data_IF_182797427929
#
_entry.id   IF_182797427929
#
_cell.length_a   1.000
_cell.length_b   1.000
_cell.length_c   1.000
_cell.angle_alpha   90.00
_cell.angle_beta   90.00
_cell.angle_gamma   90.00
#
_symmetry.space_group_name_H-M   'P 1'
#
loop_
_entity.id
_entity.type
_entity.pdbx_description
1 polymer ?
#
# COMPACT_ATOMS: atom_id res chain seq x y z
N UNK A 1 79.31 -12.51 58.79
CA UNK A 1 78.17 -12.79 59.36
C UNK A 1 77.35 -13.17 57.91
N UNK A 2 77.39 -14.30 57.97
CA UNK A 2 76.28 -14.80 57.02
C UNK A 2 74.86 -14.91 57.20
N UNK A 3 73.87 -13.84 56.66
CA UNK A 3 72.64 -14.00 57.35
C UNK A 3 71.74 -15.30 56.63
N UNK A 4 71.40 -16.41 57.20
CA UNK A 4 70.90 -17.12 57.26
C UNK A 4 69.29 -16.69 56.51
N UNK A 5 69.50 -17.25 55.22
CA UNK A 5 68.49 -17.01 54.26
C UNK A 5 67.19 -17.85 55.05
N UNK A 6 66.06 -16.79 54.78
CA UNK A 6 64.96 -17.87 55.12
C UNK A 6 64.49 -18.86 54.70
N UNK A 7 64.43 -20.31 54.83
CA UNK A 7 63.96 -21.71 53.78
C UNK A 7 62.67 -21.23 52.86
N UNK A 8 62.04 -20.11 52.76
CA UNK A 8 61.09 -19.68 51.70
C UNK A 8 61.15 -18.81 50.87
N UNK A 9 62.88 -18.32 51.37
CA UNK A 9 63.60 -16.94 50.59
C UNK A 9 63.78 -17.75 48.92
N UNK A 10 63.25 -17.59 47.87
CA UNK A 10 63.58 -17.58 46.15
C UNK A 10 64.74 -16.93 46.28
N UNK A 11 65.65 -17.43 45.30
CA UNK A 11 66.51 -16.67 44.39
C UNK A 11 66.19 -16.06 43.49
N UNK A 12 67.18 -14.60 42.82
CA UNK A 12 66.23 -14.40 41.79
C UNK A 12 65.87 -14.83 40.71
N UNK A 13 67.31 -15.69 40.41
CA UNK A 13 66.35 -16.58 39.28
C UNK A 13 65.77 -17.39 39.03
N UNK A 14 64.76 -17.73 40.20
CA UNK A 14 64.16 -18.46 40.34
C UNK A 14 62.40 -17.86 40.36
N UNK A 15 62.31 -16.47 40.68
CA UNK A 15 61.29 -15.55 40.51
C UNK A 15 61.35 -14.97 39.05
N UNK A 16 61.88 -15.20 37.72
CA UNK A 16 62.03 -14.42 36.71
C UNK A 16 62.42 -15.38 36.16
N UNK A 17 61.05 -16.13 35.25
CA UNK A 17 60.85 -16.59 34.22
C UNK A 17 62.05 -16.00 32.88
N UNK A 18 62.88 -16.92 32.58
CA UNK A 18 63.74 -16.47 31.43
C UNK A 18 63.97 -17.44 30.89
N UNK A 19 63.34 -17.01 29.37
CA UNK A 19 63.00 -17.76 27.97
C UNK A 19 64.34 -17.50 27.07
N UNK A 20 65.18 -18.63 27.11
CA UNK A 20 66.42 -18.32 25.62
C UNK A 20 65.94 -18.06 24.50
N UNK A 21 66.53 -16.72 23.99
CA UNK A 21 65.94 -16.56 22.56
C UNK A 21 66.35 -18.13 21.73
N UNK A 22 67.32 -18.66 21.73
CA UNK A 22 68.05 -19.67 20.94
C UNK A 22 66.96 -21.09 21.08
N UNK A 23 66.21 -21.30 22.16
CA UNK A 23 65.29 -22.49 22.20
C UNK A 23 64.28 -21.84 21.72
N UNK A 24 63.68 -20.72 21.17
CA UNK A 24 62.50 -20.29 20.01
C UNK A 24 62.08 -20.97 18.92
N UNK A 25 63.57 -21.43 18.40
CA UNK A 25 63.32 -22.15 16.96
C UNK A 25 62.99 -21.09 15.80
N UNK A 26 62.98 -20.02 15.89
CA UNK A 26 62.63 -18.85 15.03
C UNK A 26 63.59 -17.79 15.05
N UNK A 27 64.11 -16.89 14.17
CA UNK A 27 64.72 -15.91 13.92
C UNK A 27 64.22 -14.55 13.90
N UNK A 28 63.04 -14.96 13.68
CA UNK A 28 62.44 -13.36 13.68
C UNK A 28 60.82 -13.55 13.85
N UNK A 29 59.67 -12.60 14.52
CA UNK A 29 58.46 -12.90 14.68
C UNK A 29 57.79 -12.79 13.02
N UNK A 30 58.12 -12.36 12.39
CA UNK A 30 57.60 -13.00 10.76
C UNK A 30 57.53 -13.94 10.24
N UNK A 31 58.48 -14.98 11.20
CA UNK A 31 58.28 -16.34 10.53
C UNK A 31 57.23 -17.25 11.41
N UNK A 32 56.55 -16.42 12.59
CA UNK A 32 55.41 -17.20 13.18
C UNK A 32 53.91 -17.12 12.40
N UNK A 33 54.03 -18.16 12.34
CA UNK A 33 52.06 -17.78 12.47
C UNK A 33 51.17 -17.74 13.49
N UNK A 34 50.17 -17.12 13.26
CA UNK A 34 49.72 -16.12 14.74
C UNK A 34 48.84 -17.32 14.99
N UNK A 35 48.54 -17.84 16.14
CA UNK A 35 48.28 -19.08 16.73
C UNK A 35 46.49 -19.11 16.83
N UNK A 36 46.13 -19.79 15.98
CA UNK A 36 44.68 -20.05 15.52
C UNK A 36 44.33 -20.52 17.13
N UNK A 37 44.46 -20.99 18.29
CA UNK A 37 44.14 -21.78 18.92
C UNK A 37 44.22 -20.99 20.01
N UNK A 38 43.58 -21.06 21.06
CA UNK A 38 43.60 -20.22 22.19
C UNK A 38 44.59 -21.70 23.32
N UNK A 39 46.15 -20.55 23.05
CA UNK A 39 47.49 -21.44 23.64
C UNK A 39 46.59 -21.90 25.33
N UNK A 40 46.74 -23.21 25.67
CA UNK A 40 46.73 -23.97 27.30
C UNK A 40 45.52 -24.18 27.46
N UNK A 41 44.33 -23.83 26.84
CA UNK A 41 42.89 -23.68 26.71
C UNK A 41 42.31 -25.13 26.00
N UNK A 42 42.93 -26.23 25.57
CA UNK A 42 42.22 -27.03 24.62
C UNK A 42 41.10 -27.82 25.10
N UNK A 43 40.80 -28.14 26.54
CA UNK A 43 39.64 -28.64 27.47
C UNK A 43 38.26 -27.87 26.62
N UNK A 44 38.34 -26.48 26.82
CA UNK A 44 37.68 -25.21 27.00
C UNK A 44 37.15 -25.31 25.02
N UNK A 45 38.39 -25.21 24.04
CA UNK A 45 38.57 -25.43 22.87
C UNK A 45 37.20 -26.77 22.49
N UNK A 46 37.46 -27.63 23.33
CA UNK A 46 36.68 -29.12 22.60
C UNK A 46 35.59 -29.14 23.58
N UNK A 47 35.16 -28.57 24.62
CA UNK A 47 33.99 -28.11 25.22
C UNK A 47 32.82 -26.79 24.68
N UNK A 48 33.39 -25.92 23.81
CA UNK A 48 32.99 -25.43 22.95
C UNK A 48 32.00 -25.70 21.48
N UNK A 49 33.30 -26.37 20.84
CA UNK A 49 33.19 -27.78 19.80
C UNK A 49 32.09 -28.64 19.66
N UNK A 50 31.67 -28.98 20.80
CA UNK A 50 30.86 -29.98 21.22
C UNK A 50 29.60 -29.03 21.67
N UNK A 51 29.68 -28.10 22.14
CA UNK A 51 28.17 -27.66 22.57
C UNK A 51 27.78 -26.62 21.07
N UNK A 52 28.67 -26.32 20.28
CA UNK A 52 27.78 -26.21 18.91
C UNK A 52 27.73 -27.31 18.37
N UNK A 53 27.75 -28.69 18.44
CA UNK A 53 27.33 -29.33 17.52
C UNK A 53 26.20 -29.86 17.84
N UNK A 54 25.21 -29.72 19.34
CA UNK A 54 24.33 -30.03 19.90
C UNK A 54 23.27 -29.21 19.25
N UNK A 55 22.67 -30.37 18.33
CA UNK A 55 21.07 -29.37 17.79
C UNK A 55 20.11 -29.15 18.62
N UNK A 56 20.11 -29.46 19.88
CA UNK A 56 18.61 -29.17 20.85
C UNK A 56 18.51 -27.71 21.05
N UNK A 57 17.27 -27.10 20.97
CA UNK A 57 17.00 -25.87 21.17
C UNK A 57 16.93 -25.29 22.37
N UNK A 58 17.01 -26.29 23.39
CA UNK A 58 17.67 -26.25 24.84
C UNK A 58 18.47 -26.59 25.56
N UNK A 59 19.52 -26.74 24.74
CA UNK A 59 20.89 -26.31 24.98
C UNK A 59 21.43 -25.38 24.76
N UNK A 60 22.00 -24.15 25.96
CA UNK A 60 22.85 -23.16 25.97
C UNK A 60 24.06 -23.43 26.75
N UNK A 61 24.98 -22.64 25.96
CA UNK A 61 26.30 -22.76 26.44
C UNK A 61 26.67 -21.37 27.12
N UNK A 62 27.49 -21.71 28.22
CA UNK A 62 27.52 -20.76 29.58
C UNK A 62 28.66 -20.63 29.39
N UNK A 63 30.07 -19.64 29.10
CA UNK A 63 31.02 -19.69 29.07
C UNK A 63 31.57 -18.44 30.31
N UNK A 64 32.02 -19.00 31.89
CA UNK A 64 33.03 -18.30 32.82
C UNK A 64 33.99 -18.03 32.74
N UNK A 65 34.84 -17.20 33.32
CA UNK A 65 36.59 -17.15 33.07
C UNK A 65 36.79 -15.84 33.30
N UNK A 66 38.27 -15.45 33.85
CA UNK A 66 38.54 -14.11 34.23
C UNK A 66 38.56 -12.94 32.75
N UNK A 67 38.15 -11.53 33.26
CA UNK A 67 38.30 -10.94 32.40
C UNK A 67 39.72 -11.07 31.34
N UNK A 68 39.64 -10.55 29.89
CA UNK A 68 41.11 -10.53 29.47
C UNK A 68 41.53 -12.35 29.46
N UNK A 69 40.72 -13.22 29.53
CA UNK A 69 40.74 -14.83 29.34
C UNK A 69 40.61 -15.06 27.54
N UNK A 70 40.33 -14.01 27.01
CA UNK A 70 40.06 -14.66 25.43
C UNK A 70 38.56 -15.53 25.13
N UNK A 71 37.48 -15.06 26.05
CA UNK A 71 36.21 -15.94 25.70
C UNK A 71 35.52 -15.55 25.00
N UNK A 72 34.91 -14.24 25.06
CA UNK A 72 34.74 -14.20 23.49
C UNK A 72 35.10 -13.86 22.13
N UNK A 73 36.63 -13.55 21.61
CA UNK A 73 37.03 -14.27 20.64
C UNK A 73 37.21 -15.14 20.54
N UNK A 74 37.46 -16.60 21.46
CA UNK A 74 37.52 -17.61 20.93
C UNK A 74 35.45 -18.44 21.02
N UNK A 75 35.23 -18.07 21.79
CA UNK A 75 33.01 -17.98 21.32
C UNK A 75 32.95 -17.86 20.21
N UNK A 76 33.37 -16.45 19.92
CA UNK A 76 32.84 -15.63 18.51
C UNK A 76 33.96 -16.49 17.19
N UNK A 77 35.06 -16.94 17.55
CA UNK A 77 36.03 -17.27 16.23
C UNK A 77 35.20 -18.69 16.11
N UNK A 78 35.27 -19.51 17.22
CA UNK A 78 34.33 -21.37 17.23
C UNK A 78 32.99 -20.75 16.54
N UNK A 79 32.17 -20.38 17.02
CA UNK A 79 30.41 -19.46 16.48
C UNK A 79 30.82 -19.47 14.26
N UNK A 80 31.80 -18.24 14.48
CA UNK A 80 31.75 -18.11 12.91
C UNK A 80 32.30 -19.10 12.39
N UNK A 81 33.58 -20.29 12.57
CA UNK A 81 33.81 -20.93 11.77
C UNK A 81 32.50 -22.00 11.28
N UNK A 82 31.80 -22.57 12.84
CA UNK A 82 30.19 -23.53 12.58
C UNK A 82 29.45 -22.51 11.75
N UNK A 83 29.46 -21.71 11.66
CA UNK A 83 28.06 -20.67 10.59
C UNK A 83 28.63 -21.10 9.59
N UNK A 84 30.20 -20.64 9.16
CA UNK A 84 30.39 -20.64 8.07
C UNK A 84 30.18 -21.80 6.79
N UNK A 85 29.93 -22.84 7.51
CA UNK A 85 30.11 -24.07 7.35
C UNK A 85 28.54 -24.47 7.55
N UNK A 86 26.98 -23.34 8.31
CA UNK A 86 25.90 -23.94 8.23
C UNK A 86 25.05 -23.58 6.93
N UNK A 87 24.01 -23.84 5.93
CA UNK A 87 23.49 -22.74 5.44
C UNK A 87 22.89 -21.73 6.13
N UNK A 88 22.76 -20.69 5.28
CA UNK A 88 23.01 -18.94 5.66
C UNK A 88 20.59 -19.36 6.25
N UNK A 89 20.91 -18.27 7.40
CA UNK A 89 19.40 -18.09 7.72
C UNK A 89 18.89 -17.20 6.76
N UNK A 90 17.14 -17.79 6.38
CA UNK A 90 16.30 -17.16 5.84
C UNK A 90 16.10 -15.65 6.59
N UNK A 91 15.88 -14.91 5.37
CA UNK A 91 15.30 -13.36 5.54
C UNK A 91 14.37 -13.36 6.05
N UNK A 92 13.47 -12.37 7.03
CA UNK A 92 12.15 -12.66 7.71
C UNK A 92 11.92 -11.07 7.08
N UNK A 93 10.44 -11.25 6.57
CA UNK A 93 9.79 -9.53 6.44
C UNK A 93 8.17 -9.69 6.92
N UNK A 94 7.40 -8.50 7.35
CA UNK A 94 6.41 -8.64 7.63
C UNK A 94 5.75 -7.95 6.63
N UNK A 95 4.00 -8.53 6.23
CA UNK A 95 3.74 -7.32 4.97
C UNK A 95 1.94 -7.31 6.09
N UNK A 96 1.21 -6.89 5.43
CA UNK A 96 0.09 -6.80 6.11
C UNK A 96 -1.07 -7.90 5.82
N UNK A 97 -1.68 -8.25 6.17
CA UNK A 97 -2.92 -9.06 6.11
C UNK A 97 -4.05 -8.90 5.63
N UNK A 98 -5.03 -8.81 4.68
CA UNK A 98 -5.97 -7.81 4.12
C UNK A 98 -6.89 -8.61 4.86
N UNK A 99 -7.49 -9.40 5.17
CA UNK A 99 -8.47 -10.50 5.91
C UNK A 99 -8.18 -9.64 7.18
N UNK A 100 -6.96 -9.89 8.11
CA UNK A 100 -7.53 -10.00 9.43
C UNK A 100 -6.36 -8.40 9.92
N UNK A 101 -6.99 -7.27 10.46
CA UNK A 101 -6.51 -6.07 10.98
C UNK A 101 -5.69 -5.99 12.18
N UNK A 102 -4.62 -5.86 11.97
CA UNK A 102 -3.85 -5.82 13.36
C UNK A 102 -2.83 -7.16 13.27
N UNK A 103 -2.83 -8.46 12.38
CA UNK A 103 -2.20 -9.54 12.69
C UNK A 103 -1.20 -9.35 11.29
N UNK A 104 -0.09 -9.03 11.56
CA UNK A 104 0.84 -9.46 10.16
C UNK A 104 1.24 -10.20 9.27
N UNK A 105 1.04 -10.78 8.45
CA UNK A 105 1.97 -11.99 8.04
C UNK A 105 3.34 -12.11 8.11
N UNK A 106 3.81 -13.12 8.52
CA UNK A 106 5.35 -13.01 8.25
C UNK A 106 5.79 -13.95 7.25
N UNK A 107 6.56 -13.49 6.73
CA UNK A 107 7.00 -14.06 4.98
C UNK A 107 8.47 -14.26 4.85
N UNK A 108 9.37 -15.73 5.08
CA UNK A 108 10.56 -16.30 4.77
C UNK A 108 10.93 -15.83 3.13
N UNK A 109 12.55 -15.47 2.95
CA UNK A 109 13.00 -15.23 2.07
C UNK A 109 14.38 -15.74 2.09
N UNK A 110 14.59 -16.41 1.04
CA UNK A 110 16.49 -16.32 0.47
C UNK A 110 17.01 -15.70 1.52
N UNK A 111 18.15 -15.69 1.99
CA UNK A 111 19.13 -14.93 2.59
C UNK A 111 19.63 -13.46 1.35
N UNK A 112 19.16 -11.98 1.47
CA UNK A 112 19.55 -11.09 0.98
C UNK A 112 18.73 -10.94 0.06
N UNK A 113 17.16 -11.62 -0.17
CA UNK A 113 16.31 -11.46 -0.60
C UNK A 113 14.89 -10.58 0.02
N UNK A 114 15.16 -10.02 1.09
CA UNK A 114 14.10 -9.38 1.51
C UNK A 114 14.27 -8.32 1.22
N UNK A 115 15.08 -7.40 1.07
CA UNK A 115 15.33 -5.98 0.28
C UNK A 115 15.05 -6.13 -0.57
N UNK A 116 15.18 -6.70 -1.63
CA UNK A 116 15.39 -6.87 -3.61
C UNK A 116 13.82 -6.90 -3.27
N UNK A 117 12.85 -7.88 -2.19
CA UNK A 117 11.67 -8.26 -2.76
C UNK A 117 10.67 -6.66 -2.44
N UNK A 118 11.16 -6.19 -1.07
CA UNK A 118 10.47 -5.26 -0.56
C UNK A 118 10.61 -4.00 -2.25
N UNK A 119 11.89 -3.44 -2.28
CA UNK A 119 11.31 -2.68 -3.27
C UNK A 119 10.94 -3.19 -4.72
N UNK A 120 11.07 -4.42 -5.14
CA UNK A 120 10.22 -5.04 -6.06
C UNK A 120 8.80 -4.49 -6.17
N UNK A 121 8.05 -4.90 -5.01
CA UNK A 121 6.41 -4.48 -4.32
C UNK A 121 6.35 -3.01 -4.69
N UNK A 122 7.40 -2.04 -4.25
CA UNK A 122 7.09 -0.47 -4.33
C UNK A 122 7.07 -0.37 -5.71
N UNK A 123 7.88 -0.65 -6.21
CA UNK A 123 8.11 -0.67 -7.84
C UNK A 123 6.85 -0.86 -8.72
N UNK A 124 6.25 -2.53 -7.84
CA UNK A 124 5.18 -2.75 -8.67
C UNK A 124 3.87 -1.69 -8.28
N UNK A 125 3.75 -1.56 -7.09
CA UNK A 125 2.74 -0.15 -6.98
C UNK A 125 2.86 0.51 -7.65
N UNK A 126 3.84 1.41 -7.90
CA UNK A 126 3.86 2.47 -8.69
C UNK A 126 3.54 1.99 -9.63
N UNK A 127 4.35 0.92 -10.72
CA UNK A 127 3.35 0.76 -11.92
C UNK A 127 2.10 0.42 -12.29
N UNK A 128 1.57 0.25 -10.82
CA UNK A 128 0.09 0.08 -10.97
C UNK A 128 -0.47 1.30 -10.98
N UNK A 129 -0.42 2.01 -10.19
CA UNK A 129 -0.47 3.48 -10.13
C UNK A 129 -0.60 4.12 -11.74
N UNK A 130 0.67 4.14 -12.25
CA UNK A 130 0.70 4.65 -13.55
C UNK A 130 -0.31 4.34 -14.25
N UNK A 131 -0.47 2.97 -14.79
CA UNK A 131 -1.27 2.34 -15.28
C UNK A 131 -2.49 2.31 -15.19
N UNK A 132 -3.06 2.49 -13.84
CA UNK A 132 -4.33 3.15 -13.57
C UNK A 132 -4.48 4.21 -13.76
N UNK A 133 -4.03 4.97 -13.99
CA UNK A 133 -4.40 6.43 -14.57
C UNK A 133 -4.51 7.00 -16.17
N UNK A 134 -3.57 6.15 -16.49
CA UNK A 134 -3.47 6.14 -18.21
C UNK A 134 -4.97 5.21 -18.26
N UNK A 135 -5.10 4.25 -17.75
CA UNK A 135 -6.61 3.80 -18.35
C UNK A 135 -7.69 4.43 -18.20
N UNK A 136 -7.58 4.91 -16.82
CA UNK A 136 -8.80 5.71 -16.18
C UNK A 136 -9.16 7.28 -16.44
N UNK A 137 -7.88 7.37 -16.91
CA UNK A 137 -7.47 9.01 -18.24
C UNK A 137 -7.68 8.50 -19.81
N UNK A 138 -7.79 7.52 -20.11
CA UNK A 138 -7.89 7.20 -21.14
C UNK A 138 -9.56 7.96 -21.88
N UNK A 139 -9.65 8.33 -23.41
CA UNK A 139 -10.86 9.31 -23.77
C UNK A 139 -11.76 7.76 -24.41
N UNK A 140 -11.01 7.01 -24.06
CA UNK A 140 -12.38 5.69 -24.45
C UNK A 140 -12.66 5.34 -23.33
N UNK A 141 -12.28 5.53 -21.76
CA UNK A 141 -12.68 4.76 -20.90
C UNK A 141 -14.08 6.09 -20.16
N UNK A 142 -13.78 7.55 -20.51
CA UNK A 142 -14.12 8.66 -20.23
C UNK A 142 -15.25 8.06 -21.31
N UNK A 143 -15.57 8.43 -22.64
CA UNK A 143 -16.33 8.49 -23.72
C UNK A 143 -17.55 7.05 -23.35
N UNK A 144 -16.80 5.90 -22.78
CA UNK A 144 -17.86 4.59 -22.35
C UNK A 144 -18.11 4.74 -21.36
N UNK A 145 -18.00 5.98 -20.01
CA UNK A 145 -18.58 6.08 -18.92
C UNK A 145 -19.79 7.28 -18.69
N UNK A 146 -19.57 8.31 -20.05
CA UNK A 146 -20.18 9.26 -20.33
C UNK A 146 -21.63 8.48 -21.04
N UNK A 147 -21.25 7.40 -21.70
CA UNK A 147 -22.45 6.88 -22.25
C UNK A 147 -23.38 6.01 -21.27
N UNK A 148 -22.80 5.35 -20.33
CA UNK A 148 -23.57 4.98 -18.84
C UNK A 148 -24.30 6.13 -18.14
N UNK A 149 -23.47 7.18 -17.92
CA UNK A 149 -24.54 8.19 -17.34
C UNK A 149 -25.47 8.41 -18.23
N UNK A 150 -25.38 8.61 -19.30
CA UNK A 150 -26.10 9.17 -20.37
C UNK A 150 -27.55 8.22 -20.64
N UNK A 151 -27.02 7.23 -20.59
CA UNK A 151 -28.19 6.18 -21.06
C UNK A 151 -29.43 6.17 -19.46
N UNK A 152 -28.69 6.44 -18.78
CA UNK A 152 -29.48 6.46 -16.90
C UNK A 152 -29.90 8.10 -16.83
N UNK A 153 -29.80 8.91 -17.46
CA UNK A 153 -30.33 10.53 -17.56
C UNK A 153 -31.56 10.51 -18.78
N UNK A 154 -31.46 9.37 -19.51
CA UNK A 154 -32.32 9.58 -20.43
C UNK A 154 -33.68 8.92 -20.24
N UNK A 155 -33.23 7.73 -19.49
CA UNK A 155 -34.22 7.00 -18.80
C UNK A 155 -35.14 7.14 -17.72
N UNK A 156 -34.69 7.95 -16.38
CA UNK A 156 -34.69 9.04 -15.64
C UNK A 156 -35.73 9.93 -16.01
N UNK A 157 -35.21 10.89 -17.05
CA UNK A 157 -36.10 11.86 -17.66
C UNK A 157 -37.53 11.15 -18.50
N UNK A 158 -36.98 10.16 -19.42
CA UNK A 158 -38.29 9.74 -19.93
C UNK A 158 -39.53 8.92 -18.91
N UNK A 159 -39.12 8.61 -17.93
CA UNK A 159 -39.91 8.20 -16.81
C UNK A 159 -40.90 9.47 -15.79
N UNK A 160 -40.18 10.89 -15.76
CA UNK A 160 -40.13 11.75 -15.27
C UNK A 160 -41.35 12.42 -16.35
N UNK A 161 -40.74 12.55 -18.02
CA UNK A 161 -41.84 13.11 -18.83
C UNK A 161 -42.96 12.94 -18.74
N UNK A 162 -42.82 11.10 -18.66
CA UNK A 162 -44.83 10.76 -18.93
C UNK A 162 -44.94 10.96 -17.60
N UNK A 163 -44.56 11.17 -15.96
CA UNK A 163 -45.46 11.59 -14.94
C UNK A 163 -45.85 13.13 -15.46
N UNK A 164 -45.04 14.26 -15.65
CA UNK A 164 -45.10 15.06 -16.13
C UNK A 164 -46.50 14.89 -17.42
N UNK A 165 -46.31 14.90 -18.20
CA UNK A 165 -47.55 14.32 -19.02
C UNK A 165 -48.48 13.80 -18.63
N UNK A 166 -49.02 12.95 -17.82
CA UNK A 166 -49.93 12.00 -17.51
C UNK A 166 -50.62 13.71 -16.03
N UNK A 167 -50.05 14.12 -15.90
CA UNK A 167 -50.37 15.15 -14.81
C UNK A 167 -51.45 16.23 -15.25
N UNK A 168 -50.31 16.80 -16.27
CA UNK A 168 -51.05 17.71 -18.07
C UNK A 168 -52.41 17.19 -18.15
N UNK A 169 -52.43 16.07 -18.57
CA UNK A 169 -53.68 15.74 -18.85
C UNK A 169 -54.71 15.77 -17.94
N UNK A 170 -54.15 15.22 -16.50
CA UNK A 170 -55.25 15.03 -15.25
C UNK A 170 -55.79 16.95 -15.28
N UNK A 171 -55.33 17.66 -15.55
CA UNK A 171 -55.39 19.35 -15.54
C UNK A 171 -54.09 19.51 -13.62
N UNK A 172 -52.91 18.94 -13.96
CA UNK A 172 -52.08 19.04 -12.70
C UNK A 172 -50.64 19.63 -13.84
N UNK A 173 -49.96 20.23 -12.71
CA UNK A 173 -48.52 20.23 -12.94
C UNK A 173 -47.27 19.59 -11.77
N UNK A 174 -46.55 18.73 -12.00
CA UNK A 174 -46.04 19.03 -10.73
C UNK A 174 -44.50 19.41 -10.95
N UNK A 175 -44.52 20.18 -9.77
CA UNK A 175 -42.98 20.88 -9.45
C UNK A 175 -42.32 20.40 -8.08
N UNK A 176 -41.08 20.65 -8.37
CA UNK A 176 -40.09 20.28 -7.11
C UNK A 176 -39.81 21.45 -6.30
N UNK A 177 -40.21 20.53 -5.37
CA UNK A 177 -40.21 22.15 -3.97
C UNK A 177 -38.84 21.21 -3.13
N UNK A 178 -38.75 22.25 -1.85
CA UNK A 178 -37.59 21.76 -1.13
C UNK A 178 -38.22 20.65 0.02
N UNK A 179 -39.49 20.58 -0.06
CA UNK A 179 -39.82 19.21 0.76
C UNK A 179 -40.25 18.05 -0.19
N UNK A 180 -40.26 18.28 -1.63
CA UNK A 180 -40.67 17.16 -2.50
C UNK A 180 -40.65 17.43 -3.30
N UNK A 181 -41.96 16.83 -4.21
CA UNK A 181 -42.74 16.94 -5.24
C UNK A 181 -44.19 17.27 -4.99
N UNK A 182 -44.37 18.82 -5.07
CA UNK A 182 -45.92 19.46 -5.21
C UNK A 182 -46.69 18.98 -6.42
N UNK A 183 -47.81 18.64 -6.07
CA UNK A 183 -48.57 18.42 -7.42
C UNK A 183 -50.00 19.60 -7.35
N UNK A 184 -50.04 20.38 -8.45
CA UNK A 184 -50.73 21.62 -8.22
C UNK A 184 -51.38 21.87 -9.70
N UNK A 185 -52.76 21.76 -9.14
CA UNK A 185 -53.83 21.82 -10.15
C UNK A 185 -53.76 23.41 -11.25
N UNK A 186 -54.11 22.98 -12.39
CA UNK A 186 -53.51 23.83 -13.51
C UNK A 186 -55.17 24.09 -13.97
N UNK A 187 -54.81 25.44 -14.76
CA UNK A 187 -56.30 25.93 -15.53
C UNK A 187 -55.89 25.92 -17.00
N UNK A 188 -56.49 25.38 -17.88
CA UNK A 188 -56.18 25.85 -19.53
C UNK A 188 -56.26 26.74 -19.97
N UNK A 189 -55.74 28.33 -20.23
CA UNK A 189 -56.05 29.56 -20.56
C UNK A 189 -56.41 29.49 -21.84
N UNK A 190 -57.94 29.47 -22.68
CA UNK A 190 -57.73 29.48 -24.25
C UNK A 190 -57.20 31.10 -24.44
N UNK A 191 -56.23 30.51 -25.62
CA UNK A 191 -55.91 32.09 -25.80
C UNK A 191 -56.59 33.00 -26.57
N UNK A 192 -56.52 34.25 -26.12
CA UNK A 192 -57.35 35.79 -27.06
C UNK A 192 -56.84 34.99 -28.46
N UNK A 193 -57.87 35.42 -29.50
CA UNK A 193 -57.17 35.44 -31.18
C UNK A 193 -56.23 36.11 -30.98
N UNK A 194 -54.49 36.02 -31.34
CA UNK A 194 -53.74 36.57 -31.77
C UNK A 194 -53.70 37.37 -33.15
N UNK A 195 -53.91 38.00 -33.35
CA UNK A 195 -53.53 39.14 -34.76
C UNK A 195 -52.40 38.82 -35.50
N UNK A 196 -52.82 38.63 -36.77
CA UNK A 196 -51.17 37.71 -37.10
C UNK A 196 -49.82 38.57 -37.41
N UNK A 197 -49.19 38.38 -37.19
CA UNK A 197 -47.42 38.42 -37.85
C UNK A 197 -46.41 38.02 -36.79
N UNK A 198 -45.80 37.20 -37.18
CA UNK A 198 -44.21 36.44 -37.15
C UNK A 198 -44.42 36.06 -35.22
N UNK A 199 -43.76 34.90 -35.42
CA UNK A 199 -42.88 33.80 -34.77
C UNK A 199 -43.69 32.35 -34.47
N UNK A 200 -42.92 31.66 -35.42
CA UNK A 200 -43.13 29.96 -35.54
C UNK A 200 -42.21 29.39 -34.84
N UNK A 201 -41.95 29.85 -33.75
CA UNK A 201 -40.92 28.96 -33.10
C UNK A 201 -41.49 28.90 -31.65
N UNK A 202 -42.57 29.56 -31.13
CA UNK A 202 -42.86 29.66 -29.89
C UNK A 202 -44.15 28.75 -29.46
N UNK A 203 -44.69 28.16 -30.12
CA UNK A 203 -46.34 27.80 -30.17
C UNK A 203 -46.75 26.42 -29.73
N UNK A 204 -45.59 25.82 -28.86
CA UNK A 204 -45.93 24.96 -27.66
C UNK A 204 -45.58 24.63 -25.86
N UNK A 205 -46.08 25.95 -25.54
CA UNK A 205 -46.30 25.99 -23.90
C UNK A 205 -47.54 26.48 -24.25
N UNK A 206 -49.07 25.58 -24.03
CA UNK A 206 -50.14 26.29 -23.53
C UNK A 206 -50.04 26.72 -22.30
N UNK A 207 -50.33 28.04 -22.06
CA UNK A 207 -50.46 29.11 -20.97
C UNK A 207 -51.59 28.09 -19.84
N UNK A 208 -50.92 27.50 -18.69
CA UNK A 208 -51.70 26.94 -17.52
C UNK A 208 -51.34 27.70 -16.61
N UNK A 209 -52.16 28.23 -15.55
CA UNK A 209 -52.53 28.92 -14.73
C UNK A 209 -52.33 27.81 -13.30
N UNK A 210 -51.86 27.76 -12.36
CA UNK A 210 -52.49 27.65 -11.12
C UNK A 210 -53.54 27.96 -10.93
N UNK A 211 -54.52 27.09 -10.23
CA UNK A 211 -55.65 27.18 -9.54
C UNK A 211 -55.18 27.78 -8.17
N UNK A 212 -55.43 29.15 -7.80
CA UNK A 212 -55.30 29.49 -5.77
C UNK A 212 -56.14 28.64 -5.27
N UNK A 213 -55.96 28.16 -4.34
CA UNK A 213 -56.93 27.98 -2.81
C UNK A 213 -58.19 28.40 -2.93
N UNK A 214 -58.16 29.83 -3.13
CA UNK A 214 -59.33 30.56 -3.00
C UNK A 214 -60.68 30.20 -3.62
N UNK A 215 -60.09 30.11 -5.29
CA UNK A 215 -60.92 29.73 -6.60
C UNK A 215 -61.02 28.68 -6.17
N UNK A 216 -60.50 27.56 -5.99
CA UNK A 216 -60.38 25.83 -5.78
C UNK A 216 -61.60 25.66 -4.45
N UNK A 217 -62.09 26.56 -3.22
CA UNK A 217 -63.50 26.77 -2.59
C UNK A 217 -64.56 27.18 -3.10
N UNK A 218 -64.34 28.13 -4.13
CA UNK A 218 -65.54 28.26 -5.05
C UNK A 218 -66.14 27.49 -6.00
N UNK A 219 -65.47 26.55 -6.41
CA UNK A 219 -65.70 25.36 -7.54
C UNK A 219 -67.20 24.68 -7.35
N UNK A 220 -67.53 24.49 -8.14
CA UNK A 220 -68.66 23.45 -7.98
C UNK A 220 -68.13 21.86 -6.73
N UNK A 221 -69.26 21.40 -5.96
CA UNK A 221 -68.61 20.34 -5.24
C UNK A 221 -68.29 19.06 -6.38
N UNK A 222 -69.37 18.75 -7.09
CA UNK A 222 -68.24 17.82 -8.15
C UNK A 222 -67.38 17.81 -8.98
N UNK A 223 -66.85 19.05 -8.94
CA UNK A 223 -65.45 19.36 -9.78
C UNK A 223 -64.27 19.44 -8.58
N UNK A 224 -64.79 20.07 -7.59
CA UNK A 224 -64.18 19.45 -6.24
C UNK A 224 -63.42 18.56 -5.98
N UNK A 225 -64.73 17.19 -5.85
CA UNK A 225 -64.57 16.02 -6.30
C UNK A 225 -63.40 15.10 -7.14
N UNK A 226 -63.48 15.84 -8.11
CA UNK A 226 -63.01 15.22 -9.52
C UNK A 226 -61.64 15.44 -9.64
N UNK A 227 -61.03 16.76 -9.03
CA UNK A 227 -59.54 17.50 -8.97
C UNK A 227 -59.47 16.63 -7.45
N UNK A 228 -59.42 16.04 -6.41
CA UNK A 228 -59.35 15.64 -5.57
C UNK A 228 -59.14 14.04 -5.80
N UNK A 229 -60.27 13.28 -6.61
CA UNK A 229 -59.60 12.25 -6.91
C UNK A 229 -58.79 12.16 -7.61
N UNK A 230 -58.16 13.00 -9.03
CA UNK A 230 -56.85 13.22 -9.64
C UNK A 230 -56.10 13.43 -9.04
N UNK A 231 -55.93 14.30 -8.09
CA UNK A 231 -54.58 14.34 -7.01
C UNK A 231 -54.08 14.01 -6.55
N UNK A 232 -55.17 12.58 -5.96
CA UNK A 232 -55.08 11.31 -4.98
C UNK A 232 -54.25 10.37 -6.03
N UNK A 233 -54.82 10.36 -7.31
CA UNK A 233 -54.08 9.70 -8.55
C UNK A 233 -52.56 9.89 -8.63
N UNK A 234 -52.75 11.10 -9.16
CA UNK A 234 -51.29 11.36 -9.46
C UNK A 234 -50.23 11.48 -8.57
N UNK A 235 -50.85 11.76 -7.05
CA UNK A 235 -50.01 11.15 -5.95
C UNK A 235 -49.35 10.08 -5.57
N UNK A 236 -50.40 9.09 -5.93
CA UNK A 236 -49.81 7.84 -6.05
C UNK A 236 -48.91 7.25 -7.19
N UNK A 237 -49.09 7.80 -8.31
CA UNK A 237 -48.24 7.29 -9.20
C UNK A 237 -46.81 8.08 -9.05
N UNK A 238 -46.80 9.04 -8.40
CA UNK A 238 -45.88 9.62 -7.92
C UNK A 238 -44.68 8.43 -6.97
N UNK A 239 -45.78 8.70 -5.92
CA UNK A 239 -45.04 6.91 -4.64
C UNK A 239 -44.63 6.18 -5.65
N UNK A 240 -45.05 5.34 -7.04
CA UNK A 240 -44.90 4.65 -7.58
C UNK A 240 -44.07 4.66 -8.72
N UNK A 241 -43.85 5.78 -9.23
CA UNK A 241 -42.43 6.40 -9.76
C UNK A 241 -41.17 6.48 -9.41
N UNK A 242 -40.82 7.42 -8.50
CA UNK A 242 -39.94 7.76 -7.40
C UNK A 242 -39.42 6.67 -6.73
N UNK A 243 -39.67 5.56 -6.28
CA UNK A 243 -38.44 4.28 -6.55
C UNK A 243 -38.01 3.79 -7.70
N UNK A 244 -39.26 3.70 -8.49
CA UNK A 244 -38.46 3.31 -9.74
C UNK A 244 -37.08 4.17 -10.65
N UNK A 245 -37.01 5.69 -9.79
CA UNK A 245 -36.21 6.38 -10.32
C UNK A 245 -34.77 6.07 -9.31
N UNK A 246 -35.19 5.80 -8.01
CA UNK A 246 -33.61 6.06 -7.16
C UNK A 246 -33.07 3.91 -7.40
N UNK A 247 -34.15 2.88 -8.18
CA UNK A 247 -33.68 1.51 -8.49
C UNK A 247 -32.81 1.74 -9.70
N UNK A 248 -32.94 2.53 -10.23
CA UNK A 248 -32.24 3.20 -11.68
C UNK A 248 -30.89 3.91 -11.19
N UNK A 249 -30.83 4.49 -10.92
CA UNK A 249 -29.61 5.35 -10.18
C UNK A 249 -28.73 4.62 -9.20
N UNK A 250 -29.83 3.88 -8.47
CA UNK A 250 -28.62 2.43 -7.80
C UNK A 250 -27.78 1.59 -8.74
N UNK A 251 -28.79 0.89 -9.55
CA UNK A 251 -28.40 0.31 -11.14
C UNK A 251 -27.10 0.94 -11.45
N UNK A 252 -27.39 2.41 -12.11
CA UNK A 252 -26.31 3.04 -12.32
C UNK A 252 -25.09 3.19 -11.67
N UNK A 253 -25.12 2.99 -10.71
CA UNK A 253 -24.05 3.20 -9.80
C UNK A 253 -22.89 1.81 -9.63
N UNK A 254 -23.86 1.15 -9.52
CA UNK A 254 -23.41 -0.40 -9.40
C UNK A 254 -22.61 -0.76 -11.64
N UNK A 255 -23.24 0.03 -11.60
CA UNK A 255 -22.71 -0.60 -13.54
C UNK A 255 -21.57 0.30 -13.50
N UNK A 256 -21.57 1.35 -12.47
CA UNK A 256 -20.31 2.31 -13.13
C UNK A 256 -19.25 1.59 -12.23
N UNK A 257 -19.80 1.20 -10.93
CA UNK A 257 -18.83 0.58 -10.14
C UNK A 257 -17.89 -0.68 -10.85
N UNK A 258 -18.98 -1.69 -11.49
CA UNK A 258 -18.53 -2.50 -12.19
C UNK A 258 -17.52 -2.37 -13.52
N UNK A 259 -17.61 -1.33 -14.09
CA UNK A 259 -17.05 -0.87 -15.10
C UNK A 259 -15.58 -0.27 -14.82
N UNK A 260 -15.36 0.45 -13.29
CA UNK A 260 -14.30 1.12 -12.99
C UNK A 260 -13.34 0.01 -12.41
N UNK A 261 -13.74 -1.16 -11.94
CA UNK A 261 -13.13 -2.37 -11.54
C UNK A 261 -12.79 -3.28 -12.42
N UNK A 262 -13.45 -3.64 -13.55
CA UNK A 262 -12.47 -4.21 -14.61
C UNK A 262 -11.82 -3.36 -15.49
N UNK A 263 -12.30 -2.39 -15.57
CA UNK A 263 -11.24 -1.52 -15.94
C UNK A 263 -9.22 -1.20 -15.35
N UNK A 264 -9.86 -1.12 -13.94
CA UNK A 264 -8.72 -1.22 -13.10
C UNK A 264 -7.93 -2.60 -12.99
N UNK A 265 -8.52 -3.48 -12.43
CA UNK A 265 -8.08 -5.24 -13.01
C UNK A 265 -7.59 -5.53 -14.29
N UNK A 266 -7.87 -5.13 -15.72
CA UNK A 266 -7.18 -5.32 -16.39
C UNK A 266 -5.63 -4.48 -16.50
N UNK A 267 -6.01 -3.08 -16.44
CA UNK A 267 -4.62 -2.15 -16.12
C UNK A 267 -3.74 -2.80 -15.35
N UNK A 268 -4.01 -3.53 -13.93
CA UNK A 268 -3.05 -3.67 -13.47
C UNK A 268 -2.06 -5.07 -13.65
N UNK A 269 -2.98 -6.37 -14.42
CA UNK A 269 -3.17 -7.82 -14.50
C UNK A 269 -1.69 -8.19 -14.84
N UNK A 270 -1.40 -7.29 -15.93
CA UNK A 270 0.27 -7.47 -16.27
C UNK A 270 1.53 -7.30 -15.64
N UNK A 271 1.23 -6.51 -14.27
CA UNK A 271 2.31 -6.29 -13.30
C UNK A 271 2.04 -6.88 -12.42
N UNK A 272 1.01 -7.51 -12.26
CA UNK A 272 0.68 -8.41 -10.93
C UNK A 272 1.19 -10.26 -10.99
N UNK A 273 0.73 -10.51 -12.50
CA UNK A 273 1.40 -11.31 -12.94
C UNK A 273 2.74 -11.89 -13.04
N UNK A 274 3.71 -10.81 -13.55
CA UNK A 274 5.28 -10.27 -13.64
C UNK A 274 5.76 -10.54 -12.47
N UNK A 275 5.01 -9.66 -11.58
CA UNK A 275 5.85 -10.00 -10.20
C UNK A 275 5.36 -11.70 -9.13
N UNK A 276 4.26 -12.07 -9.26
CA UNK A 276 3.72 -13.25 -8.78
C UNK A 276 4.35 -14.48 -10.06
N UNK A 277 5.20 -14.35 -11.06
CA UNK A 277 5.83 -15.74 -11.20
C UNK A 277 7.11 -15.18 -10.94
N UNK A 278 7.80 -13.77 -10.76
CA UNK A 278 9.23 -13.88 -10.22
C UNK A 278 8.96 -14.96 -8.58
N UNK A 279 8.19 -14.53 -7.80
CA UNK A 279 8.07 -15.45 -6.66
C UNK A 279 7.55 -16.56 -7.02
N UNK A 280 7.16 -17.43 -7.90
CA UNK A 280 5.98 -18.08 -7.89
C UNK A 280 6.57 -19.44 -7.16
N UNK A 281 8.10 -19.75 -6.19
CA UNK A 281 8.57 -20.52 -5.77
C UNK A 281 7.74 -20.45 -4.13
N UNK A 282 7.31 -19.09 -4.11
CA UNK A 282 6.63 -19.15 -2.32
C UNK A 282 5.27 -18.69 -2.44
N UNK A 283 4.66 -19.29 -2.29
CA UNK A 283 3.15 -19.26 -2.26
C UNK A 283 2.32 -18.55 -1.51
N UNK A 284 3.01 -18.23 -0.53
CA UNK A 284 2.53 -17.14 0.49
C UNK A 284 2.71 -15.48 0.22
N UNK A 285 4.13 -15.62 -0.82
CA UNK A 285 4.14 -14.19 -1.42
C UNK A 285 3.00 -13.95 -2.86
N UNK A 286 3.03 -14.86 -3.50
CA UNK A 286 1.73 -14.92 -4.31
C UNK A 286 1.05 -14.25 -3.87
N UNK A 287 0.66 -15.12 -2.52
CA UNK A 287 -0.99 -15.11 -2.33
C UNK A 287 -1.47 -13.57 -1.37
N UNK A 288 -0.59 -12.84 -1.30
CA UNK A 288 0.32 -11.39 -0.55
C UNK A 288 -0.09 -10.36 -1.57
N UNK A 289 0.55 -10.59 -3.08
CA UNK A 289 0.52 -10.11 -4.46
C UNK A 289 -0.84 -10.09 -4.83
N UNK A 290 -1.27 -10.96 -4.99
CA UNK A 290 -2.86 -11.06 -5.39
C UNK A 290 -3.74 -10.13 -4.14
N UNK A 291 -3.45 -10.63 -3.36
CA UNK A 291 -4.62 -9.20 -2.06
C UNK A 291 -4.13 -8.19 -2.62
N UNK A 292 -3.03 -7.63 -2.53
CA UNK A 292 -2.40 -6.43 -3.11
C UNK A 292 -2.95 -5.76 -5.00
N UNK A 293 -2.72 -6.55 -5.41
CA UNK A 293 -3.87 -6.37 -6.48
C UNK A 293 -4.87 -6.40 -6.01
N UNK A 294 -5.93 -7.05 -5.24
CA UNK A 294 -7.23 -7.01 -5.15
C UNK A 294 -7.52 -5.74 -4.68
N UNK A 295 -6.76 -5.28 -3.69
CA UNK A 295 -7.07 -3.92 -3.03
C UNK A 295 -7.07 -2.40 -4.06
N UNK A 296 -5.62 -2.86 -4.93
CA UNK A 296 -5.32 -1.55 -5.71
C UNK A 296 -6.65 -1.68 -6.65
N UNK A 297 -7.57 -2.82 -7.45
CA UNK A 297 -8.30 -2.70 -7.90
C UNK A 297 -9.70 -2.31 -7.62
N UNK A 298 -9.96 -2.12 -6.11
CA UNK A 298 -10.91 -1.48 -5.26
C UNK A 298 -10.64 -0.61 -4.76
N UNK A 299 -9.66 0.16 -5.23
CA UNK A 299 -9.11 1.85 -4.19
C UNK A 299 -8.52 1.67 -6.23
N UNK A 300 -8.85 1.59 -7.09
CA UNK A 300 -8.31 2.33 -8.39
C UNK A 300 -8.58 3.71 -8.55
N UNK A 301 -9.76 4.41 -8.42
CA UNK A 301 -10.17 5.38 -8.73
C UNK A 301 -9.65 6.87 -8.00
N UNK A 302 -9.01 6.12 -6.61
CA UNK A 302 -7.98 6.70 -5.69
C UNK A 302 -7.55 6.94 -5.79
N UNK A 303 -6.70 5.91 -6.12
CA UNK A 303 -4.67 5.56 -6.77
C UNK A 303 -4.58 6.58 -7.83
N UNK A 304 -5.35 6.23 -8.83
CA UNK A 304 -5.06 7.06 -10.39
C UNK A 304 -5.16 8.28 -9.96
N UNK A 305 -6.23 9.26 -9.16
CA UNK A 305 -6.12 10.64 -8.35
C UNK A 305 -4.94 11.28 -8.31
N UNK A 306 -4.07 9.93 -7.49
CA UNK A 306 -2.79 11.01 -7.29
C UNK A 306 -1.79 11.52 -7.70
N UNK A 307 -1.12 12.58 -7.39
CA UNK A 307 -0.22 13.67 -8.45
C UNK A 307 0.92 12.10 -8.78
N UNK A 308 1.10 12.24 -9.93
CA UNK A 308 2.50 11.63 -10.30
C UNK A 308 3.67 12.01 -9.72
N UNK A 309 4.28 10.79 -9.27
CA UNK A 309 5.95 11.15 -8.81
C UNK A 309 6.28 11.49 -10.13
N UNK A 310 6.97 12.49 -10.41
CA UNK A 310 7.85 13.47 -11.20
C UNK A 310 9.48 12.27 -11.06
N UNK A 311 8.85 11.06 -12.18
CA UNK A 311 9.80 10.19 -12.42
C UNK A 311 11.41 11.19 -12.95
N UNK A 312 12.20 11.55 -11.96
CA UNK A 312 13.47 11.76 -13.25
C UNK A 312 13.61 10.45 -14.30
N UNK A 313 13.33 10.90 -15.31
CA UNK A 313 13.95 10.14 -16.46
C UNK A 313 15.30 9.31 -16.56
N UNK A 314 15.12 8.24 -16.08
CA UNK A 314 17.01 8.01 -16.52
C UNK A 314 17.38 7.65 -17.44
N UNK A 315 17.53 8.59 -18.39
CA UNK A 315 17.94 8.64 -19.89
C UNK A 315 18.23 10.22 -19.60
N UNK A 316 19.12 10.65 -19.19
CA UNK A 316 20.42 11.67 -19.71
C UNK A 316 21.70 11.62 -19.18
N UNK A 317 22.24 11.56 -20.07
CA UNK A 317 23.95 11.52 -20.89
C UNK A 317 24.31 12.71 -20.14
N UNK A 318 25.52 11.74 -19.09
CA UNK A 318 26.05 12.48 -18.02
C UNK A 318 27.20 12.00 -18.53
N UNK A 319 28.25 12.90 -19.51
CA UNK A 319 29.44 12.81 -19.70
C UNK A 319 30.44 12.74 -17.96
N UNK A 320 31.04 11.90 -18.23
CA UNK A 320 32.39 12.44 -16.75
C UNK A 320 33.38 13.36 -16.53
N UNK A 321 32.78 14.55 -16.02
CA UNK A 321 33.78 15.40 -15.73
C UNK A 321 34.17 14.95 -14.53
N UNK A 322 35.66 14.76 -14.69
CA UNK A 322 36.70 14.68 -13.29
C UNK A 322 36.49 15.98 -12.46
N UNK A 323 36.77 15.78 -10.96
CA UNK A 323 37.62 16.43 -9.73
C UNK A 323 37.82 15.34 -8.90
N UNK A 324 39.05 15.58 -8.25
CA UNK A 324 39.83 14.96 -7.58
C UNK A 324 39.79 15.21 -6.12
N UNK A 325 39.86 14.17 -5.38
CA UNK A 325 40.63 14.57 -4.06
C UNK A 325 39.81 15.47 -3.07
N UNK A 326 39.66 14.59 -1.92
CA UNK A 326 40.55 14.75 -0.32
C UNK A 326 40.52 13.96 0.40
N UNK A 327 41.04 13.42 0.74
CA UNK A 327 41.47 11.82 2.06
C UNK A 327 41.40 12.68 2.97
N UNK A 328 40.47 12.24 3.69
CA UNK A 328 40.49 12.03 5.87
C UNK A 328 40.37 10.97 6.26
N UNK A 329 41.14 10.32 6.64
CA UNK A 329 40.62 9.14 7.56
C UNK A 329 40.17 10.02 8.93
N UNK A 330 38.99 8.89 9.07
CA UNK A 330 39.06 8.56 10.69
C UNK A 330 37.78 7.58 10.74
N UNK A 331 38.13 7.08 12.08
CA UNK A 331 37.81 5.74 12.49
C UNK A 331 36.55 5.47 12.81
N UNK A 332 36.09 4.56 13.17
CA UNK A 332 35.06 4.13 14.31
C UNK A 332 33.62 4.69 14.08
N UNK A 333 32.81 4.28 13.14
CA UNK A 333 31.17 3.97 13.69
C UNK A 333 30.40 2.87 13.10
N UNK A 334 30.18 2.03 14.06
CA UNK A 334 28.94 1.32 14.22
C UNK A 334 28.25 1.45 12.66
N UNK A 335 28.21 0.57 11.48
CA UNK A 335 27.56 0.93 10.14
C UNK A 335 26.44 0.24 10.27
N UNK A 336 25.11 0.48 11.23
CA UNK A 336 24.26 0.91 10.73
C UNK A 336 23.66 1.65 9.38
N UNK A 337 23.43 1.01 8.32
CA UNK A 337 23.48 1.04 6.83
C UNK A 337 21.98 1.60 7.11
N UNK A 338 21.49 3.20 7.34
CA UNK A 338 20.05 4.09 7.64
C UNK A 338 20.45 4.97 6.10
N UNK A 339 21.26 4.80 5.33
CA UNK A 339 21.57 5.98 4.04
C UNK A 339 20.84 5.58 2.65
N UNK A 340 20.10 4.87 2.73
CA UNK A 340 18.99 4.17 1.23
C UNK A 340 17.41 4.87 1.57
N UNK A 341 17.50 5.52 2.40
CA UNK A 341 16.24 6.08 2.01
C UNK A 341 15.59 6.45 0.77
N UNK A 342 15.24 5.48 -0.40
CA UNK A 342 14.81 6.12 -1.58
C UNK A 342 14.46 7.19 -1.80
N UNK A 343 15.06 8.25 -2.83
CA UNK A 343 13.87 9.68 -3.58
C UNK A 343 12.84 9.19 -3.48
N UNK A 344 12.02 8.48 -3.54
CA UNK A 344 10.77 7.80 -3.92
C UNK A 344 9.80 7.56 -2.65
N UNK A 345 11.02 7.36 -1.57
CA UNK A 345 10.00 7.56 0.02
C UNK A 345 9.95 9.07 0.00
N UNK A 346 10.89 10.11 0.13
CA UNK A 346 10.24 11.82 0.10
C UNK A 346 9.69 11.82 -0.14
N UNK A 347 9.54 11.37 -1.52
CA UNK A 347 8.62 12.22 -2.42
C UNK A 347 7.01 11.70 -2.08
N UNK A 348 6.58 10.49 -1.75
CA UNK A 348 5.51 10.26 -1.35
C UNK A 348 5.21 10.50 0.15
N UNK A 349 6.29 10.84 0.85
CA UNK A 349 6.05 11.48 2.33
C UNK A 349 5.29 13.01 2.41
N UNK A 350 5.68 13.50 1.49
CA UNK A 350 5.23 15.10 1.22
C UNK A 350 3.49 15.49 0.76
N UNK A 351 3.65 14.85 -0.08
CA UNK A 351 1.44 14.48 -0.87
C UNK A 351 0.77 13.93 0.37
N UNK A 352 1.63 13.13 1.09
CA UNK A 352 0.37 11.90 2.28
C UNK A 352 0.34 12.83 3.21
N UNK A 353 0.78 13.61 3.70
CA UNK A 353 0.56 14.48 5.16
C UNK A 353 -0.55 15.39 5.20
N UNK A 354 -1.11 15.70 3.72
CA UNK A 354 -2.79 16.63 3.76
C UNK A 354 -3.40 15.18 3.86
N UNK A 355 -3.54 13.56 3.20
CA UNK A 355 -4.48 12.76 2.76
C UNK A 355 -3.89 11.33 3.70
N UNK A 356 -4.69 11.61 4.95
CA UNK A 356 -3.78 10.53 5.81
C UNK A 356 -4.40 9.19 5.42
N UNK A 357 -5.79 8.86 5.31
CA UNK A 357 -6.11 7.96 4.37
C UNK A 357 -5.72 7.34 3.19
N UNK A 358 -5.05 8.48 2.20
CA UNK A 358 -4.29 7.35 1.23
C UNK A 358 -2.76 6.59 1.85
N UNK A 359 -2.68 7.69 2.66
CA UNK A 359 -1.08 7.18 3.42
C UNK A 359 -1.14 6.01 4.58
N UNK A 360 -2.69 5.67 4.79
CA UNK A 360 -2.86 4.53 5.21
C UNK A 360 -3.45 3.27 4.47
N UNK A 361 -3.79 3.87 3.00
CA UNK A 361 -3.64 2.93 2.19
C UNK A 361 -2.50 2.08 1.70
N UNK A 362 -1.70 2.89 1.50
CA UNK A 362 -0.44 2.77 0.64
C UNK A 362 0.32 2.09 1.74
N UNK A 363 0.59 2.21 2.95
CA UNK A 363 1.29 1.73 3.93
C UNK A 363 0.93 0.19 4.29
N UNK A 364 -0.72 -0.04 3.64
CA UNK A 364 -0.69 -1.74 3.56
C UNK A 364 0.03 -2.71 2.16
N UNK A 365 0.73 -1.96 1.16
CA UNK A 365 1.15 -2.36 0.60
C UNK A 365 2.49 -2.60 0.94
N UNK A 366 3.09 -1.85 2.03
CA UNK A 366 4.67 -1.71 2.32
C UNK A 366 4.81 -3.24 2.65
N UNK A 367 6.35 -3.72 2.66
CA UNK A 367 6.93 -5.03 2.96
C UNK A 367 8.08 -4.23 3.83
N UNK A 368 7.76 -4.75 5.58
CA UNK A 368 8.38 -4.32 6.59
C UNK A 368 9.83 -5.19 6.29
N UNK A 369 10.95 -5.71 6.37
CA UNK A 369 12.03 -6.00 6.24
C UNK A 369 12.67 -6.12 7.54
N UNK A 370 12.31 -7.13 8.61
CA UNK A 370 12.20 -7.24 9.51
C UNK A 370 13.91 -7.84 10.06
N UNK A 371 14.60 -9.15 8.94
CA UNK A 371 15.82 -9.49 9.38
C UNK A 371 16.23 -9.80 8.01
N UNK A 372 17.83 -9.01 7.40
CA UNK A 372 17.92 -9.68 6.44
C UNK A 372 19.68 -10.30 6.54
N UNK A 373 19.96 -10.98 6.06
CA UNK A 373 21.16 -11.59 5.97
C UNK A 373 22.23 -11.83 5.03
N UNK A 374 23.53 -11.57 4.77
CA UNK A 374 24.16 -11.69 3.47
C UNK A 374 24.44 -13.32 2.98
N UNK A 375 24.31 -13.31 1.80
CA UNK A 375 24.10 -14.62 0.98
C UNK A 375 25.46 -15.24 1.25
N UNK A 376 26.62 -14.58 1.63
CA UNK A 376 28.18 -14.93 1.89
C UNK A 376 27.99 -15.66 3.42
N UNK A 377 27.71 -15.07 4.11
CA UNK A 377 27.89 -14.57 5.34
C UNK A 377 27.88 -16.03 6.62
N UNK A 378 27.40 -16.82 5.95
CA UNK A 378 27.41 -18.35 6.70
C UNK A 378 25.73 -18.30 7.45
N UNK A 379 25.52 -19.17 8.55
CA UNK A 379 24.88 -18.96 9.69
C UNK A 379 24.61 -18.32 10.67
#
# INVERSE_FOLDING_TARGET
>A
MNAERHPLELEADHVRRYTDPAALGFTSTAELSVPQSLVGQERAEESIAFALEIADERYNLYVAGNPGSGRLTSVLKAVREVAAQRPTAKDWCYVHHFERQGEPVALSLPAGAAPVFARDVDTFVIACRRELRRALGSDAYRKQRDLLIQDVARKRESLLDQLQQHALEQGFIIQATTMGLAVIPVRRVAEPPVSAAGAAEEAQSAQVQPIPPDEFSTLPPDEQRRIREAHDTIQQEIADVLPRVQELEEEARERIRAFNHDTSARAVERQASTLAQKYSANDRIVEFIRHVQADIVSHGDVLAALPGTHGTNPSGDATPEAEQEHYAEDETGDGTDDGLTTQAELVLDEDLRERPHIAALLRRYRVNVFVTHSPDGGA
#
